data_IF_627698374351
#
_entry.id   IF_627698374351
#
_cell.length_a   1.000
_cell.length_b   1.000
_cell.length_c   1.000
_cell.angle_alpha   90.00
_cell.angle_beta   90.00
_cell.angle_gamma   90.00
#
_symmetry.space_group_name_H-M   'P 1'
#
loop_
_entity.id
_entity.type
_entity.pdbx_description
1 polymer ?
#
# COMPACT_ATOMS: atom_id res chain seq x y z
N UNK A 1 13.53 -9.80 -9.53
CA UNK A 1 12.19 -9.19 -8.21
C UNK A 1 12.96 -9.59 -7.08
N UNK A 2 12.57 -8.89 -5.97
CA UNK A 2 13.30 -8.73 -4.89
C UNK A 2 12.03 -9.09 -3.59
N UNK A 3 12.97 -9.84 -2.42
CA UNK A 3 12.27 -9.80 -1.42
C UNK A 3 12.68 -8.94 -0.72
N UNK A 4 12.01 -8.19 -0.13
CA UNK A 4 11.61 -7.06 1.03
C UNK A 4 11.31 -7.04 2.29
N UNK A 5 12.17 -6.81 3.64
CA UNK A 5 11.36 -7.04 4.47
C UNK A 5 11.13 -5.05 5.28
N UNK A 6 10.22 -5.12 5.84
CA UNK A 6 9.73 -4.15 6.78
C UNK A 6 9.80 -4.04 8.46
N UNK A 7 10.77 -3.79 9.12
CA UNK A 7 10.38 -4.34 10.17
C UNK A 7 10.45 -3.25 11.34
N UNK A 8 9.99 -3.40 12.26
CA UNK A 8 9.98 -2.32 13.87
C UNK A 8 9.00 -3.01 14.41
N UNK A 9 9.11 -2.19 15.85
CA UNK A 9 7.67 -2.72 17.03
C UNK A 9 6.63 -2.23 16.51
N UNK A 10 5.66 -3.41 17.55
CA UNK A 10 4.16 -3.21 17.44
C UNK A 10 3.56 -1.56 17.69
N UNK A 11 2.67 -0.97 16.65
CA UNK A 11 1.94 0.04 16.64
C UNK A 11 3.40 0.87 15.39
N UNK A 12 4.08 0.72 15.04
CA UNK A 12 5.52 1.14 14.34
C UNK A 12 4.70 1.79 13.29
N UNK A 13 3.69 1.46 12.69
CA UNK A 13 2.93 1.67 11.33
C UNK A 13 3.05 0.96 10.56
N UNK A 14 3.84 -0.57 10.35
CA UNK A 14 4.25 -1.53 9.14
C UNK A 14 2.97 -1.50 8.34
N UNK A 15 1.98 -2.10 9.04
CA UNK A 15 0.52 -2.66 8.45
C UNK A 15 -0.09 -1.65 7.60
N UNK A 16 0.46 -0.44 8.84
CA UNK A 16 -0.55 1.16 8.01
C UNK A 16 0.52 1.63 6.87
N UNK A 17 1.80 1.46 6.84
CA UNK A 17 2.72 1.67 5.53
C UNK A 17 2.44 0.62 4.31
N UNK A 18 1.84 -0.80 4.71
CA UNK A 18 1.33 -1.64 3.15
C UNK A 18 -0.07 -1.15 3.00
N UNK A 19 -1.10 -0.95 3.93
CA UNK A 19 -1.80 -0.46 3.25
C UNK A 19 -2.26 0.83 2.37
N UNK A 20 -1.24 1.77 2.82
CA UNK A 20 -1.01 2.91 1.79
C UNK A 20 -0.68 2.29 0.51
N UNK A 21 0.57 1.61 0.62
CA UNK A 21 1.05 0.64 -0.87
C UNK A 21 -0.05 0.51 -1.93
N UNK A 22 -1.00 -0.42 -1.16
CA UNK A 22 -1.90 -1.20 -2.11
C UNK A 22 -3.13 -0.31 -2.16
N UNK A 23 -3.10 1.43 -1.27
CA UNK A 23 -4.14 2.53 -1.74
C UNK A 23 -5.27 1.59 -0.69
N UNK A 24 -5.47 0.96 0.13
CA UNK A 24 -6.78 0.96 1.07
C UNK A 24 -6.65 2.08 2.18
N UNK A 25 -5.40 2.75 2.37
CA UNK A 25 -5.56 4.03 3.05
C UNK A 25 -4.86 4.96 2.41
N UNK A 26 -5.32 6.14 2.17
CA UNK A 26 -5.55 7.15 1.14
C UNK A 26 -4.43 7.88 2.07
N UNK A 27 -3.05 8.65 1.25
CA UNK A 27 -1.96 9.69 2.07
C UNK A 27 -3.12 11.01 2.20
N UNK A 28 -2.60 11.16 3.56
CA UNK A 28 -3.00 12.55 4.14
C UNK A 28 -1.79 13.52 3.61
N UNK A 29 -0.84 13.37 3.23
CA UNK A 29 -0.04 14.40 3.03
C UNK A 29 1.03 13.60 2.21
N UNK A 30 1.52 14.25 0.79
CA UNK A 30 2.75 13.88 0.31
C UNK A 30 2.45 13.07 -1.01
N UNK A 31 3.12 12.31 -1.65
CA UNK A 31 3.07 11.73 -3.21
C UNK A 31 3.40 10.19 -3.03
N UNK A 32 2.45 8.92 -3.79
CA UNK A 32 2.82 7.67 -3.88
C UNK A 32 2.75 7.08 -5.01
N UNK A 33 3.37 6.68 -5.73
CA UNK A 33 3.42 6.37 -7.31
C UNK A 33 3.73 5.01 -7.07
N UNK A 34 2.90 3.80 -7.45
CA UNK A 34 2.84 2.56 -7.68
C UNK A 34 2.61 2.02 -9.03
N UNK A 35 4.28 1.26 -9.45
CA UNK A 35 3.91 0.90 -11.07
C UNK A 35 4.07 1.65 -12.09
N UNK A 36 4.27 3.09 -11.68
CA UNK A 36 4.18 4.73 -12.67
C UNK A 36 2.78 5.00 -12.21
N UNK A 37 1.66 4.33 -11.53
CA UNK A 37 0.28 4.90 -11.26
C UNK A 37 0.25 5.79 -10.18
N UNK A 38 -0.26 7.02 -10.34
CA UNK A 38 -0.15 7.73 -9.25
C UNK A 38 -1.33 7.31 -8.16
N UNK A 39 -1.50 7.40 -6.74
CA UNK A 39 -2.37 6.80 -6.09
C UNK A 39 -3.35 7.83 -5.97
N UNK A 40 -3.04 9.01 -5.69
CA UNK A 40 -4.01 10.11 -5.58
C UNK A 40 -4.98 10.00 -6.77
N UNK A 41 -4.80 9.23 -8.11
CA UNK A 41 -5.52 9.53 -9.17
C UNK A 41 -6.84 8.15 -8.65
N UNK A 42 -8.02 8.77 -8.49
CA UNK A 42 -9.44 7.86 -8.26
C UNK A 42 -9.58 6.65 -9.19
N UNK A 43 -9.71 6.77 -10.17
CA UNK A 43 -9.45 6.97 -11.79
C UNK A 43 -8.66 5.50 -11.62
N UNK A 44 -7.21 5.45 -11.47
CA UNK A 44 -6.48 4.31 -11.39
C UNK A 44 -6.39 3.32 -10.62
N UNK A 45 -7.16 3.65 -9.35
CA UNK A 45 -6.99 2.85 -7.70
C UNK A 45 -7.16 1.23 -8.13
N UNK A 46 -8.11 1.12 -8.75
CA UNK A 46 -9.13 -0.58 -9.77
C UNK A 46 -7.60 -0.87 -10.28
N UNK A 47 -6.99 -0.15 -10.80
CA UNK A 47 -5.87 -0.78 -12.10
C UNK A 47 -4.78 -0.84 -10.77
N UNK A 48 -4.22 -0.46 -9.57
CA UNK A 48 -3.55 -0.40 -8.79
C UNK A 48 -3.78 -1.93 -7.98
N UNK A 49 -4.64 -2.22 -7.78
CA UNK A 49 -5.20 -2.89 -6.62
C UNK A 49 -5.44 -3.97 -7.32
N UNK A 50 -5.58 -4.62 -8.71
CA UNK A 50 -5.29 -5.53 -9.65
C UNK A 50 -3.76 -5.85 -9.61
N UNK A 51 -2.77 -4.95 -9.50
CA UNK A 51 -1.42 -5.24 -9.79
C UNK A 51 -0.31 -5.26 -8.18
N UNK A 52 -0.96 -4.57 -7.07
CA UNK A 52 -0.98 -4.74 -5.63
C UNK A 52 -1.60 -5.71 -4.67
N UNK A 53 -1.27 -6.93 -5.03
CA UNK A 53 -2.45 -8.13 -3.99
C UNK A 53 -1.81 -7.37 -2.73
N UNK A 54 -2.37 -7.56 -1.38
CA UNK A 54 -1.86 -7.52 -0.18
C UNK A 54 -2.91 -9.31 0.73
N UNK A 55 -2.02 -9.96 1.10
CA UNK A 55 -2.55 -10.81 2.24
C UNK A 55 -2.93 -9.88 3.83
N UNK A 56 -3.93 -10.22 4.27
CA UNK A 56 -3.92 -9.57 5.89
C UNK A 56 -3.61 -10.67 6.71
N UNK A 57 -3.20 -10.00 7.93
CA UNK A 57 -3.02 -10.81 8.97
C UNK A 57 -3.78 -11.30 9.80
N UNK A 58 -4.95 -10.68 9.48
CA UNK A 58 -6.15 -11.47 10.05
C UNK A 58 -7.32 -11.14 9.21
N UNK A 59 -7.65 -12.55 8.40
CA UNK A 59 -8.29 -12.82 7.00
C UNK A 59 -10.01 -12.48 7.43
N UNK A 60 -10.81 -12.32 9.21
CA UNK A 60 -11.87 -11.93 9.12
C UNK A 60 -12.61 -11.10 8.59
#
# INVERSE_FOLDING_TARGET
>A
GEFVCILGCNGSGKSTLVRHLNALLQLQHGELTIAGIDVSNENDIWRLRRICGMVFQNPD
#
